data_IF_431257062711
#
_entry.id   IF_431257062711
#
_cell.length_a   1.000
_cell.length_b   1.000
_cell.length_c   1.000
_cell.angle_alpha   90.00
_cell.angle_beta   90.00
_cell.angle_gamma   90.00
#
_symmetry.space_group_name_H-M   'P 1'
#
loop_
_entity.id
_entity.type
_entity.pdbx_description
1 polymer ?
#
# COMPACT_ATOMS: atom_id res chain seq x y z
N UNK A 1 -3.63 11.65 24.51
CA UNK A 1 -3.52 11.50 26.18
C UNK A 1 -2.34 10.01 25.55
N UNK A 2 -2.45 9.60 26.83
CA UNK A 2 -1.03 10.03 27.59
C UNK A 2 0.66 9.18 26.72
N UNK A 3 1.54 9.55 26.61
CA UNK A 3 2.32 8.74 26.11
C UNK A 3 3.21 7.37 26.57
N UNK A 4 2.40 6.14 25.43
CA UNK A 4 3.37 5.40 25.77
C UNK A 4 5.02 5.05 25.41
N UNK A 5 5.58 4.49 26.19
CA UNK A 5 6.95 3.96 26.28
C UNK A 5 7.16 3.31 25.41
N UNK A 6 8.12 2.87 24.64
CA UNK A 6 8.47 1.51 23.66
C UNK A 6 9.13 0.41 24.91
N UNK A 7 7.92 -0.47 24.91
CA UNK A 7 8.60 -1.83 25.58
C UNK A 7 10.19 -2.17 25.17
N UNK A 8 10.97 -2.07 25.84
CA UNK A 8 12.24 -1.96 25.37
C UNK A 8 12.46 -4.14 25.90
N UNK A 9 12.12 -4.83 24.32
CA UNK A 9 12.53 -6.26 25.02
C UNK A 9 13.55 -6.79 23.93
N UNK A 10 14.89 -6.76 24.82
CA UNK A 10 16.17 -7.82 24.53
C UNK A 10 16.65 -7.44 23.58
N UNK A 11 17.45 -6.37 23.38
CA UNK A 11 18.62 -6.54 22.62
C UNK A 11 19.79 -6.93 23.40
N UNK A 12 20.53 -8.04 23.51
CA UNK A 12 21.78 -8.65 23.52
C UNK A 12 22.98 -7.83 23.49
N UNK A 13 23.62 -7.41 24.70
CA UNK A 13 24.61 -6.34 24.61
C UNK A 13 25.92 -7.28 23.71
N UNK A 14 26.16 -6.85 22.61
CA UNK A 14 27.37 -7.32 22.27
C UNK A 14 28.38 -6.84 22.59
N UNK A 15 29.36 -7.95 23.43
CA UNK A 15 30.27 -8.01 24.10
C UNK A 15 31.75 -8.29 22.95
N UNK A 16 33.47 -8.01 23.27
CA UNK A 16 33.83 -7.71 22.07
C UNK A 16 35.08 -8.99 22.42
N UNK A 17 34.95 -9.84 21.25
CA UNK A 17 35.65 -10.88 20.94
C UNK A 17 35.57 -11.22 19.45
N UNK A 18 36.89 -11.12 18.57
CA UNK A 18 38.24 -11.80 18.82
C UNK A 18 38.41 -12.61 17.38
N UNK A 19 39.40 -12.18 16.77
CA UNK A 19 39.74 -12.69 15.37
C UNK A 19 39.84 -14.62 15.99
N UNK A 20 39.32 -15.23 14.16
CA UNK A 20 40.26 -16.36 13.52
C UNK A 20 39.12 -16.87 13.13
N UNK A 21 39.45 -16.51 11.91
CA UNK A 21 39.46 -17.60 10.47
C UNK A 21 39.49 -16.61 8.89
N UNK A 22 40.59 -16.08 8.81
CA UNK A 22 40.98 -15.86 7.79
C UNK A 22 41.20 -17.33 6.53
N UNK A 23 40.67 -17.30 5.76
CA UNK A 23 40.22 -17.67 4.32
C UNK A 23 40.85 -16.32 3.16
N UNK A 24 41.45 -15.96 2.86
CA UNK A 24 41.71 -14.89 2.24
C UNK A 24 40.93 -14.70 0.29
N UNK A 25 39.84 -14.23 0.55
CA UNK A 25 39.41 -14.33 -0.90
C UNK A 25 40.21 -12.96 -2.07
N UNK A 26 40.75 -12.88 -2.98
CA UNK A 26 41.52 -12.13 -3.46
C UNK A 26 40.52 -10.52 -3.21
N UNK A 27 41.21 -9.47 -2.69
CA UNK A 27 40.69 -8.38 -2.33
C UNK A 27 39.93 -7.70 -3.85
N UNK A 28 38.73 -6.99 -3.82
CA UNK A 28 38.02 -6.62 -4.83
C UNK A 28 38.70 -5.07 -3.95
N UNK A 29 38.64 -4.29 -5.10
CA UNK A 29 38.83 -2.65 -5.03
C UNK A 29 37.58 -1.57 -4.49
N UNK A 30 36.27 -2.45 -3.90
CA UNK A 30 35.18 -2.01 -4.05
C UNK A 30 34.70 -2.63 -2.65
N UNK A 31 35.07 -2.31 -1.21
CA UNK A 31 34.86 -2.31 -0.01
C UNK A 31 34.09 -3.73 0.77
N UNK A 32 34.42 -4.53 1.39
CA UNK A 32 34.03 -6.11 2.00
C UNK A 32 32.75 -6.04 2.47
N UNK A 33 31.71 -6.82 1.45
CA UNK A 33 30.61 -7.45 1.96
C UNK A 33 30.50 -8.07 3.50
N UNK A 34 29.82 -7.63 4.65
CA UNK A 34 29.75 -8.58 6.46
C UNK A 34 28.61 -9.55 5.80
N UNK A 35 29.15 -10.42 6.23
CA UNK A 35 28.08 -11.45 6.20
C UNK A 35 27.85 -12.11 7.72
N UNK A 36 26.74 -12.93 8.08
CA UNK A 36 26.42 -13.30 9.28
C UNK A 36 25.45 -14.21 9.12
N UNK A 37 26.16 -16.14 9.35
CA UNK A 37 25.40 -17.14 9.08
C UNK A 37 24.60 -17.09 7.72
N UNK A 38 26.01 -16.71 6.59
CA UNK A 38 25.86 -16.64 4.93
C UNK A 38 24.48 -15.66 4.86
N UNK A 39 23.97 -14.61 5.68
CA UNK A 39 22.83 -13.97 5.11
C UNK A 39 24.15 -12.46 5.26
N UNK A 40 23.76 -11.87 4.42
CA UNK A 40 24.43 -10.27 4.12
C UNK A 40 23.91 -9.19 5.03
N UNK A 41 24.31 -8.74 5.70
CA UNK A 41 24.13 -7.85 7.46
C UNK A 41 24.50 -6.33 6.51
N UNK A 42 25.55 -6.30 6.43
CA UNK A 42 26.02 -4.76 5.62
C UNK A 42 27.56 -5.33 4.45
N UNK A 43 26.95 -3.69 3.95
CA UNK A 43 28.28 -3.13 2.62
C UNK A 43 28.28 -1.52 2.09
N UNK A 44 28.93 -1.21 2.00
CA UNK A 44 29.36 -0.08 1.16
C UNK A 44 28.12 -0.16 0.04
N UNK A 45 27.71 1.19 -0.33
CA UNK A 45 27.04 0.79 -1.41
C UNK A 45 27.87 0.66 -2.75
N UNK A 46 28.29 1.24 -3.16
CA UNK A 46 29.60 0.49 -4.40
C UNK A 46 29.42 -1.20 -4.29
N UNK A 47 29.32 -1.41 -3.00
CA UNK A 47 29.28 -3.08 -3.50
C UNK A 47 28.48 -3.98 -3.11
N UNK A 48 27.20 -3.07 -3.12
CA UNK A 48 25.57 -3.44 -2.96
C UNK A 48 25.41 -3.66 -4.71
N UNK A 49 25.49 -2.17 -4.86
CA UNK A 49 25.37 -2.12 -6.59
C UNK A 49 26.06 -3.15 -7.51
N UNK A 50 27.43 -3.49 -7.07
CA UNK A 50 28.39 -4.13 -7.56
C UNK A 50 27.48 -5.61 -7.64
N UNK A 51 27.04 -6.02 -6.84
CA UNK A 51 26.56 -7.28 -5.99
C UNK A 51 25.34 -7.60 -6.48
N UNK A 52 24.55 -6.29 -7.26
CA UNK A 52 23.33 -6.28 -7.95
C UNK A 52 23.69 -6.63 -9.79
N UNK A 53 25.48 -6.21 -9.92
CA UNK A 53 25.04 -6.24 -11.48
C UNK A 53 25.79 -7.89 -11.71
N UNK A 54 24.91 -8.49 -12.88
CA UNK A 54 25.15 -10.23 -13.30
C UNK A 54 26.82 -9.90 -13.69
N UNK A 55 27.02 -11.13 -13.59
CA UNK A 55 28.80 -11.58 -14.35
C UNK A 55 28.26 -12.64 -15.58
N UNK A 56 29.45 -14.01 -16.16
CA UNK A 56 29.55 -14.50 -16.39
C UNK A 56 28.41 -15.81 -15.83
N UNK A 57 29.24 -15.82 -14.51
CA UNK A 57 29.31 -17.09 -13.41
C UNK A 57 28.36 -16.58 -12.27
N UNK A 58 27.91 -15.68 -12.37
CA UNK A 58 26.90 -14.93 -11.10
C UNK A 58 25.88 -14.48 -11.44
N UNK A 59 24.78 -14.68 -11.29
CA UNK A 59 23.55 -13.96 -10.92
C UNK A 59 23.00 -13.37 -9.25
N UNK A 60 22.84 -12.30 -8.64
CA UNK A 60 21.55 -12.31 -7.81
C UNK A 60 20.84 -12.54 -7.34
N UNK A 61 20.72 -13.40 -6.23
CA UNK A 61 19.73 -14.35 -5.66
C UNK A 61 18.28 -13.26 -5.41
N UNK A 62 16.96 -13.95 -6.46
CA UNK A 62 15.70 -13.11 -6.32
C UNK A 62 15.43 -12.11 -5.01
N UNK A 63 15.57 -12.89 -4.31
CA UNK A 63 15.43 -11.88 -2.55
C UNK A 63 16.48 -10.69 -2.57
N UNK A 64 17.37 -11.06 -3.25
CA UNK A 64 18.45 -9.50 -2.75
C UNK A 64 17.90 -8.56 -3.71
N UNK A 65 17.71 -9.33 -5.15
CA UNK A 65 17.19 -8.32 -6.18
C UNK A 65 16.16 -7.12 -5.59
N UNK A 66 15.00 -7.88 -5.20
CA UNK A 66 14.04 -7.71 -4.79
C UNK A 66 14.33 -6.20 -3.90
N UNK A 67 15.28 -6.94 -2.84
CA UNK A 67 15.41 -6.41 -1.48
C UNK A 67 15.98 -4.79 -1.91
N UNK A 68 16.90 -5.04 -2.48
CA UNK A 68 18.11 -3.96 -3.24
C UNK A 68 17.32 -2.78 -4.13
N UNK A 69 16.26 -3.76 -4.58
CA UNK A 69 15.91 -2.47 -5.89
C UNK A 69 14.59 -2.12 -4.79
N UNK A 70 14.10 -2.55 -4.29
CA UNK A 70 12.93 -1.49 -3.09
C UNK A 70 13.60 -1.02 -2.18
N UNK A 71 14.70 -0.92 -1.24
CA UNK A 71 15.22 -0.39 -0.56
C UNK A 71 16.52 0.99 -1.03
N UNK A 72 16.88 0.45 -2.09
CA UNK A 72 18.10 1.40 -2.44
C UNK A 72 17.04 2.79 -2.99
N UNK A 73 15.86 3.59 -2.63
CA UNK A 73 15.10 4.66 -2.67
C UNK A 73 15.55 5.27 -1.77
N UNK A 74 16.03 4.38 -0.76
CA UNK A 74 16.33 5.22 0.60
C UNK A 74 17.95 6.37 0.82
N UNK A 75 18.46 5.61 -0.64
CA UNK A 75 19.54 6.17 -0.48
C UNK A 75 20.43 6.70 -1.91
N UNK A 76 19.52 5.92 -3.19
CA UNK A 76 19.77 6.65 -4.32
C UNK A 76 18.35 6.85 -5.27
N UNK A 77 18.76 7.56 -6.08
CA UNK A 77 17.66 7.57 -7.00
C UNK A 77 17.41 6.53 -8.25
N UNK A 78 16.31 6.05 -8.49
CA UNK A 78 15.91 4.91 -9.42
C UNK A 78 16.89 5.23 -10.53
N UNK A 79 16.98 6.06 -11.20
CA UNK A 79 17.66 6.29 -12.19
C UNK A 79 19.30 6.23 -12.27
N UNK A 80 19.40 6.56 -11.30
CA UNK A 80 21.23 6.79 -10.82
C UNK A 80 21.39 5.54 -10.83
N UNK A 81 20.68 5.02 -10.22
CA UNK A 81 20.94 2.63 -9.95
C UNK A 81 21.18 2.53 -11.31
N UNK A 82 19.96 2.85 -12.12
CA UNK A 82 19.96 1.94 -13.73
C UNK A 82 21.15 2.57 -14.02
N UNK A 83 21.45 3.60 -14.11
CA UNK A 83 22.50 4.13 -14.75
C UNK A 83 24.01 3.71 -14.46
N UNK A 84 24.74 3.29 -13.19
CA UNK A 84 25.55 2.68 -12.52
C UNK A 84 25.13 1.23 -12.79
N UNK A 85 24.38 0.63 -12.94
CA UNK A 85 23.94 -1.01 -13.03
C UNK A 85 24.40 -0.94 -14.80
N UNK A 86 23.74 0.03 -15.32
CA UNK A 86 23.83 -0.51 -17.03
C UNK A 86 25.90 -0.48 -17.18
N UNK A 87 26.09 0.48 -16.94
CA UNK A 87 27.58 1.19 -16.69
C UNK A 87 28.27 -0.30 -16.38
N UNK A 88 28.32 -0.39 -15.51
CA UNK A 88 29.11 -1.42 -14.82
C UNK A 88 28.95 -2.90 -15.22
N UNK A 89 27.70 -3.36 -16.26
CA UNK A 89 27.63 -4.44 -16.78
C UNK A 89 28.17 -4.40 -18.14
N UNK A 90 28.43 -3.01 -18.51
CA UNK A 90 29.18 -3.10 -19.72
C UNK A 90 30.68 -2.79 -19.07
N UNK A 91 31.12 -1.81 -18.30
CA UNK A 91 32.28 -2.06 -18.06
C UNK A 91 33.47 -3.52 -17.51
N UNK A 92 32.33 -4.26 -16.57
CA UNK A 92 33.37 -5.34 -16.31
C UNK A 92 33.73 -6.09 -17.12
N UNK A 93 32.83 -6.03 -18.43
CA UNK A 93 33.21 -6.94 -19.58
C UNK A 93 34.37 -6.59 -20.00
N UNK A 94 35.13 -5.30 -20.01
CA UNK A 94 36.33 -4.79 -20.77
C UNK A 94 37.39 -5.38 -20.84
N UNK A 95 38.11 -6.11 -21.50
CA UNK A 95 39.60 -7.08 -21.20
C UNK A 95 40.32 -6.14 -22.12
N UNK A 96 40.29 -5.03 -23.32
CA UNK A 96 41.03 -4.63 -23.90
C UNK A 96 41.02 -5.25 -25.91
N UNK A 97 40.56 -6.27 -25.70
CA UNK A 97 40.11 -6.81 -26.65
C UNK A 97 38.58 -7.17 -27.29
N UNK A 98 38.86 -6.05 -28.59
CA UNK A 98 37.25 -6.27 -29.14
C UNK A 98 36.19 -7.31 -28.94
N UNK A 99 37.09 -8.95 -29.70
CA UNK A 99 36.24 -9.53 -30.02
C UNK A 99 36.11 -10.74 -28.44
N UNK A 100 37.07 -10.19 -27.42
CA UNK A 100 36.81 -11.14 -25.74
C UNK A 100 35.52 -10.21 -25.69
N UNK A 101 35.97 -9.12 -25.74
CA UNK A 101 34.74 -7.94 -25.12
C UNK A 101 33.53 -8.45 -25.30
N UNK A 102 32.95 -8.41 -27.01
CA UNK A 102 31.93 -8.89 -27.28
C UNK A 102 31.25 -10.53 -27.06
N UNK A 103 32.25 -11.24 -26.99
CA UNK A 103 31.46 -12.63 -26.42
C UNK A 103 31.48 -12.39 -25.10
N UNK A 104 32.12 -12.19 -24.05
CA UNK A 104 31.98 -11.67 -22.69
C UNK A 104 30.04 -11.21 -22.79
N UNK A 105 30.33 -10.06 -23.29
CA UNK A 105 29.31 -9.67 -23.60
C UNK A 105 27.90 -10.37 -23.64
N UNK A 106 28.32 -10.79 -24.77
CA UNK A 106 27.20 -11.94 -25.28
C UNK A 106 26.52 -13.31 -24.39
N UNK A 107 27.52 -13.24 -23.59
CA UNK A 107 27.38 -14.38 -22.11
C UNK A 107 26.10 -13.84 -21.09
N UNK A 108 26.90 -12.21 -20.58
CA UNK A 108 26.00 -11.64 -19.57
C UNK A 108 24.78 -11.02 -19.96
N UNK A 109 24.28 -10.97 -21.31
CA UNK A 109 23.49 -10.18 -21.89
C UNK A 109 22.30 -10.88 -21.67
N UNK A 110 21.68 -12.34 -21.41
CA UNK A 110 20.38 -12.99 -21.02
C UNK A 110 20.24 -12.41 -19.49
N UNK A 111 21.81 -12.58 -18.33
CA UNK A 111 21.30 -12.28 -17.48
C UNK A 111 20.42 -10.66 -16.55
N UNK A 112 21.63 -10.13 -18.28
CA UNK A 112 21.04 -8.60 -17.66
C UNK A 112 19.68 -7.85 -18.04
N UNK A 113 19.26 -9.07 -19.08
CA UNK A 113 17.74 -8.70 -19.57
C UNK A 113 16.84 -9.29 -18.34
N UNK A 114 16.99 -10.41 -17.79
CA UNK A 114 16.60 -11.10 -16.59
C UNK A 114 16.29 -10.11 -15.41
N UNK A 115 17.56 -9.31 -15.34
CA UNK A 115 17.11 -8.66 -14.12
C UNK A 115 16.73 -7.31 -13.96
N UNK A 116 16.43 -6.55 -15.96
CA UNK A 116 15.39 -5.55 -15.83
C UNK A 116 14.43 -6.13 -16.71
N UNK A 117 13.91 -7.49 -16.29
CA UNK A 117 12.73 -7.82 -17.02
C UNK A 117 12.15 -7.69 -15.15
N UNK A 118 12.87 -8.43 -14.20
CA UNK A 118 12.47 -7.98 -12.73
C UNK A 118 12.07 -7.03 -11.98
N UNK A 119 13.31 -6.01 -12.30
CA UNK A 119 12.72 -4.53 -12.60
C UNK A 119 11.71 -4.09 -12.69
N UNK A 120 11.50 -4.10 -14.21
CA UNK A 120 10.44 -3.17 -15.03
C UNK A 120 8.67 -4.20 -14.50
N UNK A 121 8.81 -5.86 -14.40
CA UNK A 121 7.61 -6.14 -13.40
C UNK A 121 7.30 -6.04 -12.21
N UNK A 122 8.48 -5.70 -11.28
CA UNK A 122 8.16 -5.69 -10.07
C UNK A 122 8.15 -3.81 -9.80
N UNK A 123 8.72 -3.27 -9.96
CA UNK A 123 8.56 -1.71 -10.06
C UNK A 123 8.76 -0.74 -11.21
N UNK A 124 6.95 -1.15 -11.97
CA UNK A 124 7.17 -0.54 -12.91
C UNK A 124 7.15 0.98 -13.06
N UNK A 125 6.36 1.71 -12.25
CA UNK A 125 6.12 3.01 -11.65
C UNK A 125 8.01 3.55 -11.96
N UNK A 126 8.51 2.86 -11.75
CA UNK A 126 9.82 3.77 -11.47
C UNK A 126 10.80 4.30 -13.99
N UNK A 127 9.75 3.72 -14.22
CA UNK A 127 9.74 3.68 -15.87
C UNK A 127 8.67 4.86 -16.32
N UNK A 128 8.02 5.46 -15.35
CA UNK A 128 7.43 6.72 -15.84
C UNK A 128 8.80 8.11 -15.84
N UNK A 129 9.46 7.67 -15.23
CA UNK A 129 10.74 8.77 -15.30
C UNK A 129 11.58 8.42 -16.65
N UNK A 130 11.62 10.03 -17.08
CA UNK A 130 12.47 9.76 -18.81
C UNK A 130 13.92 9.53 -18.73
N UNK A 131 14.43 9.30 -17.49
CA UNK A 131 15.92 9.01 -17.81
C UNK A 131 15.83 7.25 -17.36
N UNK A 132 15.30 6.87 -16.81
CA UNK A 132 14.68 5.24 -16.30
C UNK A 132 14.72 5.00 -17.95
N UNK A 133 13.32 5.41 -18.62
CA UNK A 133 13.32 5.06 -20.15
C UNK A 133 14.38 4.96 -21.02
N UNK A 134 15.26 6.04 -20.86
CA UNK A 134 16.44 6.60 -21.72
C UNK A 134 17.24 4.79 -21.65
N UNK A 135 17.63 5.41 -20.22
CA UNK A 135 18.83 3.84 -20.08
C UNK A 135 18.68 2.72 -20.50
N UNK A 136 17.20 2.51 -20.48
CA UNK A 136 16.50 1.43 -20.70
C UNK A 136 16.52 0.92 -22.48
N UNK A 137 16.22 2.33 -23.00
CA UNK A 137 16.44 1.99 -24.36
C UNK A 137 18.19 2.19 -25.12
N UNK A 138 18.62 3.49 -23.92
CA UNK A 138 20.25 2.59 -24.43
C UNK A 138 21.05 1.52 -24.89
N UNK A 139 20.78 0.73 -23.36
CA UNK A 139 21.05 -0.72 -23.11
C UNK A 139 20.46 -1.84 -24.20
N UNK A 140 18.89 -0.97 -24.57
CA UNK A 140 18.57 -2.00 -26.15
C UNK A 140 19.27 -2.09 -26.68
N UNK A 141 20.22 -0.69 -27.71
CA UNK A 141 20.44 -0.63 -28.50
C UNK A 141 21.82 -1.64 -28.67
N UNK A 142 22.63 -1.38 -27.46
CA UNK A 142 23.75 -2.42 -27.07
C UNK A 142 23.75 -3.40 -26.92
N UNK A 143 22.68 -4.04 -26.71
CA UNK A 143 22.14 -5.89 -26.60
C UNK A 143 22.16 -6.30 -27.64
N UNK A 144 20.96 -5.04 -28.92
CA UNK A 144 21.43 -5.43 -30.37
C UNK A 144 22.34 -5.75 -30.90
N UNK A 145 23.71 -5.06 -30.83
CA UNK A 145 24.91 -5.16 -31.25
C UNK A 145 25.79 -6.32 -31.11
N UNK A 146 25.41 -7.10 -29.90
CA UNK A 146 25.82 -8.71 -29.11
C UNK A 146 25.33 -9.79 -29.25
N UNK A 147 24.13 -9.61 -28.95
CA UNK A 147 22.92 -11.22 -28.92
C UNK A 147 21.45 -10.74 -29.29
N UNK A 148 21.05 -11.25 -31.07
CA UNK A 148 20.03 -11.04 -31.11
C UNK A 148 18.44 -11.50 -30.37
N UNK A 149 18.92 -13.15 -29.83
CA UNK A 149 17.93 -13.36 -28.74
C UNK A 149 17.72 -12.35 -27.65
N UNK A 150 19.06 -11.91 -27.07
CA UNK A 150 18.56 -10.88 -26.17
C UNK A 150 17.93 -9.91 -26.30
N UNK A 151 17.74 -9.43 -27.86
CA UNK A 151 17.62 -7.75 -28.10
C UNK A 151 16.03 -8.09 -28.29
N UNK A 152 15.70 -9.20 -28.87
CA UNK A 152 14.14 -9.34 -28.76
C UNK A 152 13.29 -9.82 -27.97
N UNK A 153 13.87 -10.59 -26.44
CA UNK A 153 13.83 -10.10 -25.16
C UNK A 153 13.42 -8.99 -24.87
N UNK A 154 14.32 -8.37 -24.79
CA UNK A 154 14.53 -6.64 -24.53
C UNK A 154 13.52 -5.92 -25.28
N UNK A 155 12.93 -5.92 -26.24
CA UNK A 155 12.04 -6.10 -27.19
C UNK A 155 10.80 -5.54 -25.83
N UNK A 156 10.31 -7.25 -26.23
CA UNK A 156 9.48 -7.65 -25.41
C UNK A 156 8.97 -7.46 -24.35
N UNK A 157 9.68 -7.69 -22.89
CA UNK A 157 9.93 -6.52 -22.08
C UNK A 157 9.32 -4.99 -21.93
N UNK A 158 10.05 -4.66 -23.22
CA UNK A 158 9.94 -3.08 -23.14
C UNK A 158 8.27 -2.83 -23.12
N UNK A 159 7.95 -3.80 -24.40
CA UNK A 159 6.74 -3.83 -25.01
C UNK A 159 5.61 -4.51 -23.94
N UNK A 160 6.07 -5.18 -23.08
CA UNK A 160 4.91 -5.45 -21.87
C UNK A 160 5.01 -4.34 -20.79
N UNK A 161 6.12 -4.11 -20.48
CA UNK A 161 6.37 -2.45 -19.72
C UNK A 161 5.41 -1.14 -20.23
N UNK A 162 5.61 -0.90 -21.48
CA UNK A 162 4.81 0.07 -22.13
C UNK A 162 2.76 -0.12 -21.90
N UNK A 163 2.65 -1.62 -22.04
CA UNK A 163 1.41 -1.77 -22.24
C UNK A 163 0.74 -1.84 -20.64
N UNK A 164 1.39 -2.06 -19.76
CA UNK A 164 1.33 -2.14 -18.08
C UNK A 164 1.36 -0.57 -17.55
N UNK A 165 2.24 0.09 -17.98
CA UNK A 165 2.24 1.70 -17.85
C UNK A 165 0.75 2.31 -18.26
N UNK A 166 0.72 2.18 -19.39
CA UNK A 166 -0.82 2.87 -20.31
C UNK A 166 -2.12 2.58 -19.21
N UNK A 167 -2.30 0.90 -19.07
CA UNK A 167 -3.14 0.81 -17.81
C UNK A 167 -3.11 1.02 -16.28
N UNK A 168 -2.22 0.91 -15.79
CA UNK A 168 -1.73 1.73 -14.75
C UNK A 168 -2.48 3.17 -14.71
N UNK A 169 -2.02 4.30 -15.52
CA UNK A 169 -2.41 5.67 -16.73
C UNK A 169 -3.95 5.59 -16.75
N UNK A 170 -4.35 4.62 -16.99
CA UNK A 170 -5.95 4.89 -16.93
C UNK A 170 -7.02 4.46 -16.04
N UNK A 171 -5.94 3.67 -15.19
CA UNK A 171 -6.97 3.54 -13.68
C UNK A 171 -6.80 4.57 -13.40
N UNK A 172 -5.50 5.36 -13.12
CA UNK A 172 -5.44 6.66 -12.10
C UNK A 172 -6.09 7.94 -12.59
N UNK A 173 -6.69 7.75 -14.12
CA UNK A 173 -7.91 8.75 -14.64
C UNK A 173 -9.11 7.83 -14.28
N UNK A 174 -9.43 6.94 -14.50
CA UNK A 174 -11.06 6.26 -13.85
C UNK A 174 -11.03 6.58 -12.20
N UNK A 175 -10.04 6.48 -11.85
CA UNK A 175 -10.42 6.80 -9.70
C UNK A 175 -10.58 7.78 -9.56
N UNK A 176 -9.50 8.92 -10.36
CA UNK A 176 -9.56 10.54 -10.25
C UNK A 176 -11.15 11.08 -10.83
N UNK A 177 -11.58 10.20 -12.10
CA UNK A 177 -12.95 11.13 -12.23
C UNK A 177 -14.02 10.70 -11.59
N UNK A 178 -13.84 9.25 -10.92
CA UNK A 178 -14.98 8.63 -9.57
C UNK A 178 -15.04 9.56 -8.66
N UNK A 179 -13.35 9.96 -7.95
CA UNK A 179 -13.68 11.04 -7.07
C UNK A 179 -14.53 12.46 -7.28
N UNK A 180 -14.19 12.69 -8.38
CA UNK A 180 -14.93 14.03 -9.05
C UNK A 180 -16.00 13.86 -8.75
N UNK A 181 -16.95 12.83 -9.03
CA UNK A 181 -18.10 12.66 -9.75
C UNK A 181 -18.82 12.55 -8.11
N UNK A 182 -17.95 11.84 -7.40
CA UNK A 182 -18.61 11.82 -5.75
C UNK A 182 -18.59 12.84 -5.40
N UNK A 183 -17.91 13.88 -5.42
CA UNK A 183 -17.41 15.50 -4.64
C UNK A 183 -18.35 16.37 -5.07
N UNK A 184 -18.39 16.26 -6.74
CA UNK A 184 -19.67 16.97 -7.47
C UNK A 184 -21.34 17.00 -7.60
N UNK A 185 -21.48 15.66 -6.62
CA UNK A 185 -22.95 15.14 -6.54
C UNK A 185 -23.80 16.22 -5.44
N UNK A 186 -22.97 15.56 -3.89
CA UNK A 186 -22.97 16.61 -2.78
C UNK A 186 -23.26 18.32 -3.55
N UNK A 187 -22.37 18.88 -4.20
CA UNK A 187 -22.66 20.51 -4.37
C UNK A 187 -23.96 20.28 -5.13
N UNK A 188 -24.64 19.18 -5.94
CA UNK A 188 -25.63 20.10 -6.77
C UNK A 188 -26.63 19.15 -6.09
N UNK A 189 -26.69 18.63 -4.92
CA UNK A 189 -27.95 18.27 -4.27
C UNK A 189 -28.07 19.25 -3.44
N UNK A 190 -27.65 20.72 -3.31
CA UNK A 190 -27.99 22.11 -2.47
C UNK A 190 -28.75 22.72 -3.79
N UNK A 191 -28.76 22.29 -4.71
CA UNK A 191 -30.09 23.13 -5.31
C UNK A 191 -31.44 22.62 -5.77
N UNK A 192 -31.40 20.86 -5.97
CA UNK A 192 -32.85 20.64 -6.57
C UNK A 192 -33.05 19.30 -6.24
N UNK A 193 -32.93 18.64 -4.72
CA UNK A 193 -33.90 17.54 -4.63
C UNK A 193 -34.51 17.65 -2.93
N UNK A 194 -35.74 17.59 -3.30
CA UNK A 194 -36.72 17.17 -2.12
C UNK A 194 -36.21 15.53 -1.60
N UNK A 195 -36.69 15.88 -0.01
CA UNK A 195 -36.02 15.32 0.82
C UNK A 195 -36.22 13.59 1.02
N UNK A 196 -37.01 13.14 -0.70
CA UNK A 196 -37.72 12.04 -0.45
C UNK A 196 -37.62 11.14 -1.60
N UNK A 197 -35.92 11.53 -2.31
CA UNK A 197 -35.97 10.80 -3.35
C UNK A 197 -34.26 10.01 -3.80
N UNK A 198 -33.49 10.05 -2.59
CA UNK A 198 -32.45 9.08 -2.67
C UNK A 198 -32.45 7.58 -1.79
N UNK A 199 -32.12 6.72 -2.99
CA UNK A 199 -31.96 5.52 -2.73
C UNK A 199 -31.08 5.10 -1.87
N UNK A 200 -31.18 4.79 -0.58
CA UNK A 200 -30.77 3.77 0.75
C UNK A 200 -29.58 2.93 0.38
N UNK A 201 -28.95 2.34 0.57
CA UNK A 201 -28.24 1.51 1.02
C UNK A 201 -29.30 0.09 1.30
N UNK A 202 -30.17 0.00 1.76
CA UNK A 202 -31.06 -1.17 2.04
C UNK A 202 -31.82 -1.37 0.35
N UNK A 203 -31.74 -0.36 -0.40
CA UNK A 203 -32.91 -0.43 -1.56
C UNK A 203 -31.89 -0.39 -2.83
N UNK A 204 -30.50 -0.63 -2.43
CA UNK A 204 -29.85 -0.53 -3.54
C UNK A 204 -29.24 -2.23 -3.53
N UNK A 205 -28.91 -2.82 -2.17
CA UNK A 205 -28.67 -4.43 -1.78
C UNK A 205 -29.24 -4.38 -0.11
N UNK A 206 -29.74 -5.58 -0.04
CA UNK A 206 -30.52 -5.87 1.60
C UNK A 206 -29.64 -7.15 1.74
N UNK A 207 -28.77 -7.35 1.32
CA UNK A 207 -27.86 -8.88 1.57
C UNK A 207 -26.46 -8.36 1.63
N UNK A 208 -26.33 -8.55 3.34
CA UNK A 208 -25.22 -8.47 3.61
C UNK A 208 -23.76 -9.24 2.82
N UNK A 209 -24.29 -9.90 2.70
CA UNK A 209 -22.86 -11.13 2.24
C UNK A 209 -22.58 -10.81 0.56
N UNK A 210 -23.63 -10.31 -0.18
CA UNK A 210 -23.21 -9.69 -1.15
C UNK A 210 -22.72 -7.97 -1.37
N UNK A 211 -23.25 -7.75 -0.41
CA UNK A 211 -22.46 -6.09 -0.49
C UNK A 211 -20.88 -6.01 0.22
N UNK A 212 -20.68 -7.16 0.85
CA UNK A 212 -19.22 -7.46 1.47
C UNK A 212 -18.57 -7.96 0.36
N UNK A 213 -18.84 -8.52 -0.36
CA UNK A 213 -18.10 -8.73 -1.84
C UNK A 213 -18.32 -7.51 -2.79
N UNK A 214 -18.76 -7.40 -2.47
CA UNK A 214 -18.65 -5.75 -3.95
C UNK A 214 -17.56 -5.00 -3.02
N UNK A 215 -17.87 -4.73 -1.58
CA UNK A 215 -16.60 -3.56 -0.88
C UNK A 215 -15.47 -4.54 -1.47
N UNK A 216 -15.16 -6.47 -1.11
CA UNK A 216 -13.83 -6.79 -1.62
C UNK A 216 -13.50 -6.58 -2.82
N UNK A 217 -14.36 -6.43 -4.00
CA UNK A 217 -13.81 -6.19 -5.50
C UNK A 217 -13.42 -4.63 -5.58
N UNK A 218 -13.96 -3.93 -4.49
CA UNK A 218 -13.37 -2.00 -4.63
C UNK A 218 -11.94 -2.47 -4.07
N UNK A 219 -11.70 -3.22 -2.88
CA UNK A 219 -10.64 -3.01 -2.11
C UNK A 219 -9.29 -4.19 -3.15
N UNK A 220 -9.44 -5.17 -3.55
CA UNK A 220 -8.42 -5.83 -4.44
C UNK A 220 -8.14 -5.30 -5.38
N UNK A 221 -9.57 -4.34 -6.22
CA UNK A 221 -8.55 -3.46 -7.26
C UNK A 221 -8.10 -2.52 -6.86
N UNK A 222 -8.66 -1.59 -5.85
CA UNK A 222 -7.41 -0.41 -5.58
C UNK A 222 -5.99 -1.28 -5.31
N UNK A 223 -6.14 -2.41 -4.36
CA UNK A 223 -4.51 -2.95 -4.10
C UNK A 223 -3.68 -3.48 -4.77
N UNK A 224 -4.19 -3.81 -6.48
CA UNK A 224 -4.02 -4.20 -7.57
C UNK A 224 -2.59 -3.35 -7.82
N UNK A 225 -3.18 -2.44 -7.85
CA UNK A 225 -2.12 -0.85 -8.74
C UNK A 225 -1.61 0.03 -7.17
N UNK A 226 -1.45 -0.46 -6.26
CA UNK A 226 -0.50 0.05 -5.24
C UNK A 226 1.29 -0.70 -5.35
N UNK A 227 1.87 0.26 -5.85
CA UNK A 227 3.76 -0.16 -5.91
C UNK A 227 4.08 -0.25 -4.63
N UNK A 228 4.98 -1.50 -5.12
CA UNK A 228 6.09 -1.76 -3.56
C UNK A 228 6.82 -0.77 -2.93
N UNK A 229 7.61 0.09 -4.06
CA UNK A 229 7.90 1.25 -3.83
C UNK A 229 7.24 2.52 -2.86
N UNK A 230 5.59 2.59 -3.29
CA UNK A 230 5.22 3.08 -2.41
C UNK A 230 5.08 3.40 -0.75
N UNK A 231 5.46 2.17 0.04
CA UNK A 231 5.51 1.72 0.90
C UNK A 231 7.10 2.67 1.20
N UNK A 232 8.22 2.48 0.75
CA UNK A 232 9.50 3.33 1.04
C UNK A 232 9.33 4.52 0.97
N UNK A 233 8.63 4.89 -0.67
CA UNK A 233 9.05 6.46 -0.77
C UNK A 233 8.12 7.26 0.35
N UNK A 234 6.69 6.75 0.71
CA UNK A 234 6.28 7.46 1.99
C UNK A 234 6.98 7.78 3.40
N UNK A 235 8.27 6.93 3.59
CA UNK A 235 9.02 7.26 4.36
C UNK A 235 10.47 8.15 4.12
N UNK A 236 11.27 7.87 2.92
CA UNK A 236 11.79 8.73 2.55
C UNK A 236 12.13 9.81 2.10
N UNK A 237 11.43 10.63 2.71
CA UNK A 237 11.36 11.97 3.04
C UNK A 237 11.52 13.00 4.47
N UNK A 238 12.61 11.97 5.28
CA UNK A 238 12.64 13.48 6.48
C UNK A 238 14.16 12.81 6.27
N UNK A 239 14.63 14.02 5.55
CA UNK A 239 15.87 15.05 5.81
C UNK A 239 15.67 16.85 6.21
N UNK A 240 15.58 17.30 7.00
CA UNK A 240 14.95 18.86 7.43
C UNK A 240 15.90 19.68 7.07
N UNK A 241 17.75 19.36 6.25
CA UNK A 241 18.78 20.06 6.21
C UNK A 241 18.98 19.60 4.68
N UNK A 242 18.14 20.74 4.12
CA UNK A 242 19.24 21.19 2.90
C UNK A 242 17.96 22.20 2.31
N UNK A 243 18.26 23.64 2.69
CA UNK A 243 18.09 24.14 1.80
C UNK A 243 18.24 24.71 0.20
N UNK A 244 18.01 23.82 -0.87
CA UNK A 244 17.83 24.02 -2.04
C UNK A 244 16.74 23.39 -2.41
N UNK A 245 16.27 24.19 -3.88
CA UNK A 245 15.08 24.63 -4.23
C UNK A 245 14.72 22.97 -5.19
N UNK A 246 13.83 22.81 -4.40
CA UNK A 246 12.70 22.26 -5.41
C UNK A 246 13.29 20.46 -5.51
N UNK A 247 14.18 19.92 -4.87
CA UNK A 247 14.29 18.37 -5.38
C UNK A 247 13.74 17.29 -4.91
N UNK A 248 12.32 17.32 -4.67
CA UNK A 248 11.34 16.51 -4.82
C UNK A 248 10.01 17.12 -4.84
N UNK A 249 9.56 17.31 -6.51
CA UNK A 249 7.93 17.58 -6.54
C UNK A 249 7.47 16.25 -5.78
N UNK A 250 6.61 16.24 -4.92
CA UNK A 250 5.47 15.72 -4.45
C UNK A 250 5.37 14.33 -5.80
N UNK A 251 6.47 13.54 -5.77
CA UNK A 251 5.62 11.98 -6.54
C UNK A 251 4.48 11.54 -5.35
N UNK A 252 3.10 12.40 -5.96
CA UNK A 252 2.12 11.67 -5.18
C UNK A 252 2.32 10.02 -5.31
N UNK A 253 2.24 9.30 -3.78
CA UNK A 253 1.86 8.14 -3.50
C UNK A 253 0.20 7.97 -3.91
N UNK A 254 -0.20 8.10 -4.98
CA UNK A 254 -1.75 8.42 -5.71
C UNK A 254 -2.58 6.97 -5.65
N UNK A 255 -1.56 6.13 -5.21
CA UNK A 255 -2.66 4.97 -5.05
C UNK A 255 -3.05 4.36 -3.76
N UNK A 256 -1.44 4.89 -3.02
CA UNK A 256 -1.74 4.69 -1.46
C UNK A 256 -3.02 6.06 -1.06
N UNK A 257 -2.69 6.98 -1.40
CA UNK A 257 -3.26 8.47 -0.84
C UNK A 257 -5.07 7.77 -1.40
N UNK A 258 -4.75 7.42 -2.66
CA UNK A 258 -6.34 6.58 -2.98
C UNK A 258 -6.62 5.53 -2.20
N UNK A 259 -6.31 4.97 -1.78
CA UNK A 259 -6.40 3.85 -0.86
C UNK A 259 -7.16 4.06 0.15
N UNK A 260 -6.48 5.20 0.72
CA UNK A 260 -6.45 5.37 2.43
C UNK A 260 -7.76 6.99 2.13
N UNK A 261 -8.20 7.61 1.22
CA UNK A 261 -9.01 8.32 0.78
C UNK A 261 -10.63 7.00 0.82
N UNK A 262 -10.13 6.10 0.13
CA UNK A 262 -11.32 5.33 -0.03
C UNK A 262 -11.94 4.49 1.14
N UNK A 263 -11.09 4.36 1.98
CA UNK A 263 -11.03 4.23 3.66
C UNK A 263 -11.93 5.11 4.45
N UNK A 264 -11.57 5.95 4.09
CA UNK A 264 -11.98 7.30 4.93
C UNK A 264 -13.83 7.87 4.34
N UNK A 265 -13.84 7.37 3.32
CA UNK A 265 -14.84 7.33 2.11
C UNK A 265 -16.11 6.24 2.57
N UNK A 266 -15.33 5.23 2.93
CA UNK A 266 -16.76 4.07 3.34
C UNK A 266 -16.76 4.44 4.83
N UNK A 267 -16.15 4.81 5.66
CA UNK A 267 -16.43 5.27 6.90
C UNK A 267 -17.45 6.32 6.72
N UNK A 268 -17.43 7.33 6.11
CA UNK A 268 -18.31 8.63 6.10
C UNK A 268 -19.66 8.10 5.43
N UNK A 269 -19.25 7.47 4.81
CA UNK A 269 -20.42 6.62 4.02
C UNK A 269 -21.91 5.79 4.63
N UNK A 270 -20.89 5.19 5.87
CA UNK A 270 -21.70 4.21 7.03
C UNK A 270 -22.35 5.18 7.55
N UNK A 271 -21.49 6.37 7.86
CA UNK A 271 -22.10 7.35 8.68
C UNK A 271 -22.95 8.32 8.07
N UNK A 272 -22.79 8.09 6.81
CA UNK A 272 -23.97 8.87 5.92
C UNK A 272 -25.36 8.42 6.37
N UNK A 273 -25.03 7.41 5.75
CA UNK A 273 -26.50 6.38 5.45
C UNK A 273 -27.36 6.37 6.74
N UNK A 274 -26.52 6.33 8.20
CA UNK A 274 -26.67 6.15 9.37
C UNK A 274 -27.74 7.43 10.03
N UNK A 275 -27.16 8.64 9.53
CA UNK A 275 -27.40 9.88 10.08
C UNK A 275 -28.42 10.43 9.05
N UNK A 276 -29.19 9.86 7.89
CA UNK A 276 -29.71 10.42 7.35
C UNK A 276 -31.57 10.65 8.06
N UNK A 277 -32.23 11.66 8.22
CA UNK A 277 -33.10 11.99 8.70
C UNK A 277 -34.84 10.87 8.00
N UNK A 278 -34.32 10.21 8.48
CA UNK A 278 -35.54 9.21 8.11
C UNK A 278 -36.08 8.10 9.46
N UNK A 279 -37.05 7.65 9.25
CA UNK A 279 -37.73 7.29 10.99
C UNK A 279 -36.69 6.16 11.80
N UNK A 280 -36.75 6.59 12.80
CA UNK A 280 -35.70 5.79 13.60
C UNK A 280 -35.87 4.01 13.32
N UNK A 281 -36.76 3.49 12.99
CA UNK A 281 -36.89 1.84 12.89
C UNK A 281 -36.06 1.78 11.75
N UNK A 282 -36.15 2.46 10.44
CA UNK A 282 -35.52 2.38 9.77
C UNK A 282 -33.63 2.85 9.56
N UNK A 283 -33.56 3.69 10.47
CA UNK A 283 -31.88 3.93 10.86
C UNK A 283 -31.42 2.44 11.93
N UNK A 284 -32.49 2.10 12.88
CA UNK A 284 -31.78 0.83 13.15
C UNK A 284 -31.42 -0.60 12.39
N UNK A 285 -32.36 -0.72 11.31
CA UNK A 285 -32.30 -1.56 10.14
C UNK A 285 -30.60 -1.26 9.26
N UNK A 286 -30.27 -0.13 9.17
CA UNK A 286 -29.31 0.30 8.20
C UNK A 286 -27.92 0.05 9.00
N UNK A 287 -27.93 0.26 10.77
CA UNK A 287 -27.01 -0.21 11.42
C UNK A 287 -26.48 -1.94 11.52
N UNK A 288 -28.03 -2.39 12.07
CA UNK A 288 -27.81 -4.11 11.68
C UNK A 288 -27.24 -4.45 10.41
N UNK A 289 -28.01 -3.65 9.44
CA UNK A 289 -27.17 -4.37 7.96
C UNK A 289 -25.58 -4.04 8.42
N UNK A 290 -25.04 -2.76 8.34
CA UNK A 290 -23.92 -2.60 8.23
C UNK A 290 -22.95 -3.64 9.54
N UNK A 291 -23.84 -4.07 10.80
CA UNK A 291 -22.89 -4.82 11.09
C UNK A 291 -22.77 -6.13 10.55
N UNK A 292 -23.67 -7.05 9.94
CA UNK A 292 -23.89 -7.78 9.39
C UNK A 292 -22.72 -7.62 8.42
N UNK A 293 -22.70 -6.87 7.39
CA UNK A 293 -22.09 -6.44 6.40
C UNK A 293 -20.44 -6.40 7.27
N UNK A 294 -20.18 -6.11 8.16
CA UNK A 294 -18.95 -5.94 9.02
C UNK A 294 -18.52 -7.81 9.51
N UNK A 295 -19.54 -8.33 9.88
CA UNK A 295 -19.19 -9.62 9.62
C UNK A 295 -18.39 -10.55 8.88
N UNK A 296 -19.06 -10.29 7.25
CA UNK A 296 -18.49 -10.72 6.51
C UNK A 296 -17.73 -10.48 5.73
N UNK A 297 -17.25 -9.28 6.04
CA UNK A 297 -16.01 -8.24 5.51
C UNK A 297 -14.50 -9.38 6.35
N UNK A 298 -15.21 -9.68 8.37
CA UNK A 298 -14.16 -10.75 8.52
C UNK A 298 -14.33 -11.67 8.33
N UNK A 299 -15.33 -12.68 7.94
CA UNK A 299 -14.62 -14.05 7.31
C UNK A 299 -14.78 -13.80 6.54
N UNK A 300 -14.59 -12.73 5.08
CA UNK A 300 -13.51 -13.27 4.15
C UNK A 300 -12.30 -12.62 4.10
N UNK A 301 -12.16 -12.68 5.71
CA UNK A 301 -10.41 -11.75 5.28
C UNK A 301 -10.26 -10.57 4.88
N UNK A 302 -11.42 -9.26 4.71
CA UNK A 302 -11.72 -7.66 4.65
C UNK A 302 -11.29 -7.13 5.58
N UNK A 303 -10.21 -7.09 6.60
CA UNK A 303 -9.94 -6.08 7.35
C UNK A 303 -10.28 -4.74 7.43
N UNK A 304 -9.72 -4.47 6.47
CA UNK A 304 -9.97 -3.17 6.06
C UNK A 304 -11.22 -2.24 5.95
N UNK A 305 -12.23 -2.92 5.03
CA UNK A 305 -13.40 -2.76 5.09
C UNK A 305 -14.11 -2.73 6.45
N UNK A 306 -14.08 -3.87 6.59
CA UNK A 306 -14.58 -3.98 8.48
C UNK A 306 -14.13 -2.89 9.50
N UNK A 307 -12.98 -1.92 9.39
CA UNK A 307 -12.32 -1.47 10.21
C UNK A 307 -13.31 -0.03 10.00
N UNK A 308 -13.18 0.11 8.45
CA UNK A 308 -14.04 1.32 7.99
C UNK A 308 -15.74 1.70 8.26
N UNK A 309 -15.90 0.28 8.27
CA UNK A 309 -17.84 0.15 8.95
C UNK A 309 -17.58 0.47 10.37
N UNK A 310 -16.96 -0.18 11.12
CA UNK A 310 -16.95 0.37 12.77
C UNK A 310 -16.28 1.25 12.89
N UNK A 311 -15.30 1.93 12.03
CA UNK A 311 -15.35 3.63 12.18
C UNK A 311 -15.99 4.71 11.75
N UNK A 312 -17.25 4.32 10.75
CA UNK A 312 -18.31 4.84 10.51
C UNK A 312 -19.60 4.90 11.18
N UNK A 313 -19.55 3.73 12.48
CA UNK A 313 -20.68 3.84 13.16
C UNK A 313 -19.58 4.38 14.67
N UNK A 314 -18.86 4.36 14.66
CA UNK A 314 -18.25 5.06 15.79
C UNK A 314 -18.11 6.62 16.09
N UNK A 315 -18.37 6.67 14.42
CA UNK A 315 -18.42 8.51 14.62
C UNK A 315 -19.35 9.19 15.42
N UNK A 316 -18.52 10.70 16.05
CA UNK A 316 -20.10 10.97 16.86
C UNK A 316 -21.00 11.31 17.03
N UNK A 317 -21.27 11.43 15.55
CA UNK A 317 -23.05 11.64 14.69
C UNK A 317 -23.76 10.85 14.60
N UNK A 318 -22.87 9.55 14.80
CA UNK A 318 -23.50 8.18 14.96
C UNK A 318 -23.97 7.44 16.25
N UNK A 319 -22.70 7.55 17.23
CA UNK A 319 -22.53 7.00 18.39
C UNK A 319 -23.97 7.70 19.40
N UNK A 320 -23.74 9.21 19.05
CA UNK A 320 -24.96 10.00 19.93
C UNK A 320 -26.18 9.56 19.85
N UNK A 321 -26.79 8.52 18.59
CA UNK A 321 -28.13 8.20 18.35
C UNK A 321 -28.57 7.38 19.38
N UNK A 322 -28.55 7.55 20.87
CA UNK A 322 -28.93 6.87 21.98
C UNK A 322 -30.20 6.28 21.49
N UNK A 323 -31.62 6.91 21.41
CA UNK A 323 -32.54 5.87 20.55
C UNK A 323 -32.73 4.82 19.62
N UNK A 324 -31.62 5.43 18.61
CA UNK A 324 -32.18 4.25 17.62
C UNK A 324 -31.24 2.97 17.62
N UNK A 325 -30.10 3.51 18.89
CA UNK A 325 -28.87 2.41 19.10
C UNK A 325 -29.74 1.26 20.42
N UNK A 326 -30.89 2.11 21.22
CA UNK A 326 -31.41 1.22 21.89
C UNK A 326 -32.67 0.37 21.27
N UNK A 327 -32.53 0.50 19.82
CA UNK A 327 -33.35 -0.72 19.12
C UNK A 327 -32.21 -1.89 17.90
N UNK A 328 -31.43 -1.85 18.22
CA UNK A 328 -30.13 -2.92 17.39
C UNK A 328 -29.62 -3.32 18.99
N UNK A 329 -29.64 -4.96 18.62
CA UNK A 329 -28.76 -5.98 18.58
C UNK A 329 -27.19 -5.46 18.64
N UNK A 330 -26.33 -5.01 19.75
CA UNK A 330 -25.23 -4.78 19.73
C UNK A 330 -24.13 -6.06 19.93
N UNK A 331 -24.68 -7.06 20.10
CA UNK A 331 -23.81 -8.37 20.53
C UNK A 331 -22.61 -8.60 19.81
N UNK A 332 -23.26 -8.43 18.38
CA UNK A 332 -22.13 -8.71 17.01
C UNK A 332 -20.99 -7.47 16.64
N UNK A 333 -22.12 -6.30 16.95
CA UNK A 333 -20.87 -5.67 16.79
C UNK A 333 -19.67 -4.94 17.72
N UNK A 334 -20.12 -5.26 19.30
CA UNK A 334 -19.19 -5.28 20.43
C UNK A 334 -18.21 -6.43 20.16
N UNK A 335 -18.50 -7.82 19.48
CA UNK A 335 -17.43 -8.79 19.47
C UNK A 335 -16.53 -7.86 18.49
N UNK A 336 -16.68 -7.42 16.94
CA UNK A 336 -16.11 -7.20 15.88
C UNK A 336 -15.22 -5.84 16.35
N UNK A 337 -16.13 -4.97 16.90
CA UNK A 337 -15.07 -3.83 18.46
C UNK A 337 -13.91 -4.82 18.92
N UNK A 338 -14.07 -5.68 19.92
CA UNK A 338 -13.00 -6.02 20.29
C UNK A 338 -12.16 -7.37 19.53
N UNK A 339 -12.28 -7.27 18.47
CA UNK A 339 -11.56 -7.79 17.38
C UNK A 339 -10.69 -6.93 16.88
N UNK A 340 -11.61 -5.66 16.59
CA UNK A 340 -10.31 -4.72 16.01
C UNK A 340 -9.78 -3.73 17.03
N UNK A 341 -9.45 -3.77 18.20
CA UNK A 341 -9.49 -3.24 19.38
C UNK A 341 -7.85 -2.91 19.38
N UNK A 342 -7.56 -1.64 19.50
CA UNK A 342 -6.36 -1.11 19.42
C UNK A 342 -5.22 -1.53 20.73
N UNK A 343 -5.64 -1.94 21.77
CA UNK A 343 -5.10 -1.97 22.99
C UNK A 343 -4.09 -3.17 22.28
N UNK A 344 -2.94 -3.52 23.53
CA UNK A 344 -1.75 -4.25 23.32
C UNK A 344 -1.16 -4.41 22.08
N UNK A 345 -1.15 -3.05 21.24
CA UNK A 345 -0.69 -2.59 19.42
C UNK A 345 -1.82 -3.77 19.03
N UNK A 346 -3.05 -3.59 18.64
CA UNK A 346 -4.17 -4.59 18.02
C UNK A 346 -3.92 -6.14 17.90
N UNK A 347 -3.97 -6.94 19.51
CA UNK A 347 -3.42 -8.16 19.45
C UNK A 347 -4.15 -9.33 19.18
N UNK A 348 -5.70 -8.84 19.01
CA UNK A 348 -6.86 -9.62 18.23
C UNK A 348 -6.48 -9.60 16.98
N UNK A 349 -6.47 -8.41 16.22
CA UNK A 349 -6.58 -7.99 15.08
C UNK A 349 -5.31 -8.97 14.38
N UNK A 350 -4.05 -8.76 14.84
CA UNK A 350 -3.17 -9.55 14.44
C UNK A 350 -3.24 -10.78 14.16
N UNK A 351 -3.60 -11.13 15.71
CA UNK A 351 -4.22 -13.14 15.31
C UNK A 351 -5.29 -13.21 14.74
N UNK A 352 -6.01 -12.63 14.23
CA UNK A 352 -7.30 -12.78 13.33
C UNK A 352 -6.38 -13.06 11.73
N UNK A 353 -5.65 -11.57 11.69
CA UNK A 353 -5.13 -11.39 10.55
C UNK A 353 -3.46 -12.96 9.88
N UNK A 354 -3.11 -13.14 11.45
CA UNK A 354 -2.09 -14.36 10.86
C UNK A 354 -2.88 -15.38 10.78
N UNK A 355 -4.17 -15.83 11.45
CA UNK A 355 -5.04 -16.99 10.94
C UNK A 355 -5.66 -16.82 8.82
N UNK A 356 -5.75 -15.18 8.40
CA UNK A 356 -6.02 -15.35 7.76
C UNK A 356 -4.88 -15.50 6.70
N UNK A 357 -3.64 -15.06 7.17
CA UNK A 357 -2.86 -15.49 5.78
C UNK A 357 -2.60 -17.12 5.63
N UNK A 358 -2.34 -17.85 7.03
CA UNK A 358 -2.66 -18.86 7.16
C UNK A 358 -3.50 -19.80 6.61
N UNK A 359 -4.72 -19.65 6.68
CA UNK A 359 -5.36 -19.88 5.36
C UNK A 359 -5.79 -19.88 3.95
N UNK A 360 -4.62 -18.54 3.64
CA UNK A 360 -4.40 -18.29 2.41
C UNK A 360 -3.50 -19.17 1.62
N UNK A 361 -2.34 -19.29 2.26
CA UNK A 361 -1.39 -19.97 2.44
C UNK A 361 -2.05 -21.83 1.69
N UNK A 362 -2.43 -22.17 2.55
CA UNK A 362 -3.70 -23.60 2.37
C UNK A 362 -4.47 -23.73 1.94
N UNK A 363 -5.10 -22.45 0.99
CA UNK A 363 -6.25 -22.37 0.24
C UNK A 363 -6.20 -23.03 -0.74
N UNK A 364 -7.84 -23.80 -0.50
CA UNK A 364 -8.43 -24.97 -1.77
C UNK A 364 -9.15 -24.22 -2.72
N UNK A 365 -9.56 -22.95 -2.38
CA UNK A 365 -10.65 -21.93 -3.07
C UNK A 365 -9.85 -21.05 -3.35
N UNK A 366 -9.94 -20.19 -4.72
CA UNK A 366 -9.86 -18.39 -4.31
C UNK A 366 -10.55 -17.71 -3.97
N UNK A 367 -11.14 -17.92 -2.94
CA UNK A 367 -12.52 -17.07 -1.93
C UNK A 367 -10.99 -17.21 -0.61
N UNK A 368 -10.32 -18.62 0.18
CA UNK A 368 -9.64 -18.94 0.98
C UNK A 368 -8.18 -17.90 1.01
N UNK A 369 -7.92 -17.37 -0.30
CA UNK A 369 -7.02 -16.72 -0.96
C UNK A 369 -7.17 -15.27 -0.49
N UNK A 370 -8.37 -14.54 -0.08
CA UNK A 370 -8.34 -13.29 0.09
C UNK A 370 -8.03 -12.80 1.38
N UNK A 371 -6.86 -11.77 1.69
CA UNK A 371 -6.40 -10.95 2.76
C UNK A 371 -6.39 -9.64 2.37
N UNK A 372 -6.90 -8.97 3.20
CA UNK A 372 -7.09 -7.83 3.22
C UNK A 372 -7.04 -6.96 4.43
N UNK A 373 -5.46 -6.53 4.58
CA UNK A 373 -5.44 -6.20 6.13
C UNK A 373 -5.53 -4.79 6.32
N UNK A 374 -5.93 -4.27 7.66
CA UNK A 374 -6.04 -3.03 8.19
C UNK A 374 -4.76 -2.13 7.53
N UNK A 375 -5.28 -1.47 6.23
CA UNK A 375 -4.08 -0.71 5.81
C UNK A 375 -3.37 -0.06 6.61
N UNK A 376 -3.87 0.97 7.31
CA UNK A 376 -3.15 1.91 8.18
C UNK A 376 -2.18 1.69 8.92
N UNK A 377 -2.54 0.45 9.65
CA UNK A 377 -1.61 -0.65 10.99
C UNK A 377 -0.54 -0.94 10.09
N UNK A 378 -0.70 -1.49 8.93
CA UNK A 378 0.71 -2.12 7.88
C UNK A 378 1.08 -1.13 7.38
N UNK A 379 0.79 0.35 7.25
CA UNK A 379 2.14 1.38 6.68
C UNK A 379 2.51 1.75 8.46
N UNK A 380 1.90 1.66 9.14
CA UNK A 380 2.05 2.26 10.45
C UNK A 380 3.53 1.57 11.37
N UNK A 381 3.04 0.20 11.15
CA UNK A 381 4.04 -1.11 11.31
C UNK A 381 5.47 -0.92 10.49
N UNK A 382 5.17 -0.76 8.66
CA UNK A 382 6.34 -0.38 7.75
C UNK A 382 7.49 0.84 8.62
N UNK A 383 6.44 1.78 8.98
CA UNK A 383 6.70 3.09 9.59
C UNK A 383 8.06 2.99 10.24
N UNK A 384 7.19 2.49 11.06
CA UNK A 384 7.93 1.96 12.58
C UNK A 384 9.57 1.20 12.63
N UNK A 385 8.94 0.02 11.53
CA UNK A 385 10.60 -1.01 11.18
C UNK A 385 11.49 0.44 10.37
N UNK A 386 10.84 1.21 9.88
CA UNK A 386 12.08 2.23 8.97
C UNK A 386 13.21 3.18 10.37
N UNK A 387 11.93 3.50 10.89
CA UNK A 387 12.46 4.59 12.00
C UNK A 387 13.67 4.11 13.07
N UNK A 388 12.72 2.50 13.37
CA UNK A 388 13.48 1.93 14.90
C UNK A 388 14.89 1.49 14.52
N UNK A 389 15.42 1.18 13.46
CA UNK A 389 16.91 1.26 12.58
C UNK A 389 17.78 2.13 12.00
N UNK A 390 18.55 2.28 12.26
CA UNK A 390 19.53 3.10 11.48
C UNK A 390 19.65 2.12 10.10
N UNK A 391 19.55 3.24 8.85
CA UNK A 391 19.91 2.94 7.36
C UNK A 391 21.46 2.77 6.98
N UNK A 392 22.13 3.69 7.81
CA UNK A 392 23.80 3.48 7.65
C UNK A 392 24.17 3.04 8.97
N UNK A 393 24.95 2.22 9.30
CA UNK A 393 26.03 1.67 10.40
C UNK A 393 27.12 2.95 10.71
N UNK A 394 27.83 2.96 11.98
CA UNK A 394 28.84 4.06 11.82
C UNK A 394 30.20 3.79 10.86
N UNK A 395 30.33 2.87 10.47
CA UNK A 395 31.36 2.33 9.23
C UNK A 395 30.83 2.90 7.77
N UNK A 396 29.91 3.65 8.00
CA UNK A 396 29.47 4.38 6.69
C UNK A 396 28.80 3.22 5.72
N UNK A 397 28.33 2.15 6.13
CA UNK A 397 27.95 0.74 5.73
C UNK A 397 26.28 0.90 5.68
N UNK A 398 25.92 0.47 4.42
CA UNK A 398 24.47 0.24 4.97
C UNK A 398 23.78 -0.84 5.42
N UNK A 399 22.98 -0.83 6.45
CA UNK A 399 22.86 -1.62 7.25
C UNK A 399 21.33 -2.48 6.08
N UNK A 400 21.76 -3.77 5.55
CA UNK A 400 20.94 -4.68 4.83
C UNK A 400 20.03 -5.67 5.54
N UNK A 401 20.46 -5.95 7.18
CA UNK A 401 19.43 -6.52 7.29
C UNK A 401 18.61 -6.10 8.02
N UNK A 402 18.54 -4.56 8.29
CA UNK A 402 17.13 -3.74 8.00
C UNK A 402 16.21 -4.03 6.95
N UNK A 403 17.18 -3.44 5.63
CA UNK A 403 16.44 -3.60 4.20
C UNK A 403 15.55 -5.29 4.22
N UNK A 404 16.12 -6.25 4.76
CA UNK A 404 15.93 -7.51 4.85
C UNK A 404 14.18 -7.59 5.18
N UNK A 405 14.18 -6.77 6.83
CA UNK A 405 12.78 -6.69 7.02
C UNK A 405 11.87 -5.89 6.65
N UNK A 406 12.12 -4.76 6.48
CA UNK A 406 11.51 -3.93 5.32
C UNK A 406 11.03 -5.05 4.18
N UNK A 407 12.11 -5.40 3.25
CA UNK A 407 11.32 -6.31 2.00
C UNK A 407 10.67 -7.87 2.81
N UNK A 408 11.15 -8.02 3.96
CA UNK A 408 9.52 -9.00 3.86
C UNK A 408 8.55 -8.39 3.96
N UNK A 409 7.93 -7.55 4.94
CA UNK A 409 6.87 -7.26 5.53
C UNK A 409 6.27 -6.65 3.82
N UNK A 410 7.02 -6.07 2.82
CA UNK A 410 6.35 -5.68 1.52
C UNK A 410 6.09 -6.79 0.56
N UNK A 411 6.79 -7.91 0.52
CA UNK A 411 7.05 -9.08 0.11
C UNK A 411 5.72 -9.95 0.40
N UNK A 412 4.67 -9.99 1.78
CA UNK A 412 3.55 -10.37 2.25
C UNK A 412 2.54 -9.55 1.82
N UNK A 413 2.75 -8.26 1.36
CA UNK A 413 1.65 -7.57 0.89
C UNK A 413 1.73 -7.98 -0.84
N UNK A 414 2.81 -8.43 -1.08
CA UNK A 414 2.65 -8.49 -2.80
C UNK A 414 2.26 -9.70 -3.19
N UNK A 415 1.42 -10.31 -1.98
CA UNK A 415 1.10 -11.73 -2.58
C UNK A 415 -0.47 -11.70 -2.31
N UNK A 416 -1.05 -10.83 -1.13
CA UNK A 416 -1.91 -10.58 -1.16
C UNK A 416 -2.82 -9.47 -2.14
N UNK A 417 -1.56 -8.73 -2.81
CA UNK A 417 -2.14 -7.81 -4.06
C UNK A 417 -2.94 -8.43 -5.23
N UNK A 418 -2.24 -10.00 -5.41
CA UNK A 418 -1.87 -10.74 -6.27
C UNK A 418 -3.36 -11.31 -6.62
N UNK A 419 -4.42 -11.31 -5.50
CA UNK A 419 -5.63 -12.50 -5.29
C UNK A 419 -6.99 -11.61 -6.69
N UNK A 420 -7.26 -12.21 -7.13
CA UNK A 420 -8.28 -11.67 -8.00
C UNK A 420 -10.08 -12.18 -7.42
N UNK A 421 -9.93 -11.16 -7.15
CA UNK A 421 -11.67 -11.46 -6.63
C UNK A 421 -12.93 -12.38 -7.05
N UNK A 422 -13.03 -13.73 -6.63
CA UNK A 422 -13.54 -14.61 -6.99
C UNK A 422 -14.88 -14.51 -7.13
N UNK A 423 -15.75 -13.20 -6.74
CA UNK A 423 -17.05 -12.90 -6.55
C UNK A 423 -17.66 -12.22 -7.96
N UNK A 424 -19.20 -12.58 -8.19
CA UNK A 424 -19.85 -11.94 -9.35
C UNK A 424 -19.83 -10.31 -8.71
N UNK A 425 -19.24 -9.40 -10.13
CA UNK A 425 -19.63 -8.16 -10.19
C UNK A 425 -20.86 -7.63 -10.05
N UNK A 426 -21.60 -7.42 -9.05
CA UNK A 426 -22.81 -6.07 -9.23
C UNK A 426 -22.39 -4.85 -9.55
N UNK A 427 -22.49 -4.15 -10.49
CA UNK A 427 -22.23 -3.13 -11.51
C UNK A 427 -23.31 -1.90 -10.83
N UNK A 428 -24.29 -2.13 -10.54
CA UNK A 428 -25.02 -1.07 -9.75
C UNK A 428 -24.53 -0.97 -8.50
N UNK A 429 -24.07 -2.16 -7.69
CA UNK A 429 -23.85 -1.78 -5.85
C UNK A 429 -22.63 -1.29 -5.92
N UNK A 430 -21.49 -1.48 -6.81
CA UNK A 430 -20.10 -0.99 -6.91
C UNK A 430 -20.37 0.29 -7.30
N UNK A 431 -21.39 0.82 -8.58
CA UNK A 431 -21.53 1.97 -8.79
C UNK A 431 -21.93 3.01 -7.67
N UNK A 432 -22.82 2.76 -6.63
CA UNK A 432 -23.39 2.83 -5.87
C UNK A 432 -22.22 3.12 -4.41
N UNK A 433 -21.55 2.33 -4.70
CA UNK A 433 -20.41 2.64 -3.40
C UNK A 433 -19.42 3.37 -3.65
N UNK A 434 -19.42 3.40 -4.89
CA UNK A 434 -18.36 4.76 -4.87
C UNK A 434 -18.84 5.82 -5.64
N UNK A 435 -19.89 6.38 -5.92
CA UNK A 435 -20.35 7.42 -6.26
C UNK A 435 -21.59 8.28 -5.31
N UNK A 436 -21.77 7.41 -4.44
CA UNK A 436 -23.31 8.10 -3.52
C UNK A 436 -22.39 9.30 -2.76
N UNK A 437 -22.77 10.13 -2.78
CA UNK A 437 -22.57 11.39 -1.81
C UNK A 437 -22.39 11.28 -0.62
N UNK A 438 -21.79 11.45 -0.04
CA UNK A 438 -20.67 11.16 1.58
C UNK A 438 -21.03 12.68 2.13
N UNK A 439 -21.78 12.81 3.49
CA UNK A 439 -22.14 14.00 3.98
C UNK A 439 -20.29 14.42 4.75
N UNK A 440 -19.99 15.93 4.74
CA UNK A 440 -18.60 16.20 5.11
C UNK A 440 -19.20 16.05 7.37
N UNK A 441 -18.20 16.53 7.81
CA UNK A 441 -18.19 16.00 9.32
C UNK A 441 -19.78 17.03 9.92
N UNK A 442 -19.46 18.42 9.48
CA UNK A 442 -20.64 19.29 9.96
C UNK A 442 -22.21 18.96 9.59
N UNK A 443 -22.19 18.47 8.04
CA UNK A 443 -23.37 17.63 7.55
C UNK A 443 -23.71 16.76 8.23
N UNK A 444 -22.91 15.79 8.34
CA UNK A 444 -23.27 14.40 9.62
C UNK A 444 -23.48 14.79 10.90
N UNK A 445 -22.95 16.26 11.74
CA UNK A 445 -23.52 16.10 13.22
C UNK A 445 -24.94 16.71 12.65
N UNK A 446 -24.94 18.07 11.86
CA UNK A 446 -26.59 18.46 11.56
C UNK A 446 -27.30 17.22 11.25
N UNK A 447 -27.63 16.57 10.45
CA UNK A 447 -28.14 15.10 10.29
C UNK A 447 -28.51 14.61 11.64
N UNK A 448 -27.30 13.98 11.49
CA UNK A 448 -27.63 13.58 13.67
C UNK A 448 -28.60 14.42 14.45
N UNK A 449 -28.24 15.68 14.47
CA UNK A 449 -29.24 16.20 15.64
C UNK A 449 -30.74 16.63 14.88
N UNK A 450 -30.96 16.52 13.53
CA UNK A 450 -32.45 16.41 12.74
C UNK A 450 -32.99 14.97 13.18
N UNK A 451 -32.13 14.16 13.01
CA UNK A 451 -32.92 12.58 13.36
C UNK A 451 -32.98 12.27 15.14
N UNK A 452 -32.09 12.77 15.73
CA UNK A 452 -32.60 13.21 17.12
C UNK A 452 -31.96 14.49 17.90
N UNK A 453 -32.69 15.14 18.02
CA UNK A 453 -31.99 16.28 18.85
C UNK A 453 -31.56 16.59 19.86
N UNK A 454 -31.05 17.72 20.05
CA UNK A 454 -29.99 17.46 21.15
C UNK A 454 -30.15 17.18 22.47
N UNK A 455 -29.39 16.93 23.29
CA UNK A 455 -29.41 16.11 24.43
C UNK A 455 -29.44 17.13 26.16
N UNK A 456 -28.36 18.29 25.42
CA UNK A 456 -28.24 18.99 26.60
C UNK A 456 -27.71 20.40 25.70
N UNK A 457 -26.96 21.81 26.29
CA UNK A 457 -26.68 23.15 26.05
C UNK A 457 -25.65 23.29 25.36
N UNK A 458 -24.73 22.80 25.54
CA UNK A 458 -23.74 22.85 24.37
C UNK A 458 -24.46 21.81 22.82
N UNK A 459 -24.74 21.04 22.98
CA UNK A 459 -25.24 20.59 21.67
C UNK A 459 -26.28 21.39 20.97
N UNK A 460 -26.91 21.89 21.39
CA UNK A 460 -28.14 22.93 21.27
C UNK A 460 -27.53 23.94 20.57
N UNK A 461 -26.13 24.66 21.26
CA UNK A 461 -25.58 25.60 20.51
C UNK A 461 -24.40 25.48 19.33
N UNK A 462 -23.73 23.72 19.19
CA UNK A 462 -23.27 23.27 17.95
C UNK A 462 -24.15 23.17 16.58
N UNK A 463 -25.86 22.57 17.19
CA UNK A 463 -26.37 22.38 16.31
C UNK A 463 -26.83 24.07 15.77
N UNK A 464 -27.00 25.09 16.52
CA UNK A 464 -27.30 26.58 15.80
C UNK A 464 -26.24 26.97 15.44
N UNK A 465 -24.88 26.76 15.57
CA UNK A 465 -24.01 27.12 14.79
C UNK A 465 -23.46 26.51 13.76
N UNK A 466 -23.62 25.01 13.37
CA UNK A 466 -23.82 24.26 12.09
C UNK A 466 -24.64 24.82 11.52
N UNK A 467 -25.71 24.94 11.81
CA UNK A 467 -27.60 25.47 11.05
C UNK A 467 -26.64 27.60 10.51
N UNK A 468 -26.20 27.76 11.10
CA UNK A 468 -25.75 29.23 10.61
C UNK A 468 -24.55 29.12 9.54
N UNK A 469 -23.55 28.37 9.63
CA UNK A 469 -22.43 28.02 8.84
C UNK A 469 -22.32 27.20 7.75
N UNK A 470 -23.80 26.56 7.58
CA UNK A 470 -23.68 26.17 6.13
C UNK A 470 -25.24 26.78 5.61
N UNK A 471 -25.71 27.83 6.01
CA UNK A 471 -26.72 28.54 5.36
C UNK A 471 -25.70 30.05 4.26
N UNK A 472 -24.30 30.29 4.86
CA UNK A 472 -23.47 30.64 4.08
C UNK A 472 -22.81 29.76 3.15
#
# INVERSE_FOLDING_TARGET
MPPTTPYAGKFSTCGPYSNNNNHPQPHSPYGEMCYHDNSLVSASLEALIQHLVPTVDYYPDRSYVFTFLLSSRLFLHPYELMTRVCHLCVEQQRSGDALLDKIRFREVAPKLVQLLTEWTETFPYDFRDERMMRCLKDMTHHVARGDEYSWRAMQQMTQRLIKRLSALGQYEEAVAALNNVANERPASLKTKQAPGQRNDVLSVCDDPFIMAQQLTHIELDRLSFIGPEEFIQTFAMKDPIENQKGFFRKRKTSNLEAYVNWFNRLSYMVATEICMPVKKKHRARIIEFFIDVAQECFNIGNFNSLMAIITGMNMSPVSRLKKTWSKVNTDKFEILEHQMDPSSNFSNYRTALRGATQRSETAHSSQEKIVIPFFSLLIKDIYFLNEGCASRLPNGHINFEKLWELAKQVSEFLVWRQVVCPFDRDRRILQYLVTTPVFSEDELHLASYESEGPENNMEKDSRRSLRCGLKQ
#
